data_IF_237167217536
#
_entry.id   IF_237167217536
#
_cell.length_a   1.000
_cell.length_b   1.000
_cell.length_c   1.000
_cell.angle_alpha   90.00
_cell.angle_beta   90.00
_cell.angle_gamma   90.00
#
_symmetry.space_group_name_H-M   'P 1'
#
loop_
_entity.id
_entity.type
_entity.pdbx_description
1 polymer ?
#
# COMPACT_ATOMS: atom_id res chain seq x y z
N UNK A 1 7.71 6.64 27.04
CA UNK A 1 8.48 6.20 25.95
C UNK A 1 7.85 5.25 25.30
N UNK A 2 7.38 5.10 24.45
CA UNK A 2 7.31 3.40 23.60
C UNK A 2 8.53 3.13 22.86
N UNK A 3 8.88 1.68 23.38
CA UNK A 3 10.06 0.98 22.60
C UNK A 3 10.17 1.48 21.11
N UNK A 4 11.87 2.01 20.90
CA UNK A 4 12.27 2.04 19.59
C UNK A 4 12.13 1.09 19.12
N UNK A 5 11.49 0.56 17.74
CA UNK A 5 11.13 -0.27 17.30
C UNK A 5 9.75 -1.27 17.35
N UNK A 6 9.05 -0.91 18.15
CA UNK A 6 7.04 -1.32 17.98
C UNK A 6 6.47 -0.95 17.42
N UNK A 7 5.69 -1.31 16.40
CA UNK A 7 4.76 -0.60 15.62
C UNK A 7 3.59 -0.13 16.73
N UNK A 8 3.04 1.23 16.02
CA UNK A 8 2.72 2.45 16.66
C UNK A 8 1.12 1.59 16.64
N UNK A 9 0.72 0.20 15.91
CA UNK A 9 -0.82 -0.09 15.83
C UNK A 9 -0.74 -0.93 16.33
N UNK A 10 0.06 -2.24 16.48
CA UNK A 10 -0.03 -3.29 17.85
C UNK A 10 0.74 -3.80 18.65
N UNK A 11 1.56 -2.96 18.57
CA UNK A 11 2.84 -2.92 19.65
C UNK A 11 3.71 -3.96 19.78
N UNK A 12 3.43 -4.72 18.53
CA UNK A 12 5.55 -5.79 17.83
C UNK A 12 5.95 -5.47 17.23
N UNK A 13 7.04 -6.07 17.08
CA UNK A 13 8.50 -5.39 16.47
C UNK A 13 8.16 -5.17 15.53
N UNK A 14 8.83 -4.10 14.84
CA UNK A 14 8.29 -3.34 13.81
C UNK A 14 9.30 -3.44 12.73
N UNK A 15 9.11 -4.38 11.56
CA UNK A 15 10.39 -4.33 10.34
C UNK A 15 9.23 -4.11 9.22
N UNK A 16 9.74 -3.57 8.07
CA UNK A 16 9.11 -3.36 6.96
C UNK A 16 8.10 -4.07 6.73
N UNK A 17 8.42 -5.79 6.86
CA UNK A 17 7.15 -7.19 6.32
C UNK A 17 6.38 -6.84 7.32
N UNK A 18 6.35 -6.56 8.83
CA UNK A 18 5.38 -6.02 9.64
C UNK A 18 4.38 -5.41 9.17
N UNK A 19 5.35 -3.80 8.63
CA UNK A 19 4.81 -2.71 8.75
C UNK A 19 3.64 -2.69 6.95
N UNK A 20 4.09 -3.60 5.97
CA UNK A 20 3.43 -3.62 4.85
C UNK A 20 2.85 -4.51 4.97
N UNK A 21 2.95 -5.95 5.45
CA UNK A 21 2.07 -7.16 5.22
C UNK A 21 1.50 -7.75 6.49
N UNK A 22 1.86 -7.80 7.48
CA UNK A 22 1.64 -8.61 8.64
C UNK A 22 1.17 -7.85 9.67
N UNK A 23 1.37 -6.38 9.97
CA UNK A 23 0.72 -5.35 10.97
C UNK A 23 -1.10 -5.73 10.43
N UNK A 24 -1.78 -5.59 11.57
CA UNK A 24 -3.45 -5.81 11.71
C UNK A 24 -3.95 -4.67 10.53
N UNK A 25 -3.69 -3.44 11.01
CA UNK A 25 -3.69 -2.24 10.81
C UNK A 25 -3.09 -1.99 9.14
N UNK A 26 -2.16 -3.03 8.57
CA UNK A 26 -1.82 -2.94 6.89
C UNK A 26 -3.11 -4.00 6.17
N UNK A 27 -3.00 -5.26 7.08
CA UNK A 27 -4.07 -6.60 6.54
C UNK A 27 -5.20 -6.01 6.43
N UNK A 28 -5.43 -5.23 7.03
CA UNK A 28 -7.04 -4.35 7.08
C UNK A 28 -7.33 -3.25 6.25
N UNK A 29 -6.08 -3.28 5.87
CA UNK A 29 -6.23 -1.74 4.23
C UNK A 29 -5.78 -2.94 2.81
N UNK A 30 -5.25 -3.87 3.09
CA UNK A 30 -5.04 -5.05 1.84
C UNK A 30 -6.68 -5.66 1.58
N UNK A 31 -7.10 -6.24 2.38
CA UNK A 31 -8.42 -6.63 2.86
C UNK A 31 -9.71 -6.21 2.50
N UNK A 32 -9.35 -4.40 2.63
CA UNK A 32 -10.27 -3.69 2.39
C UNK A 32 -10.33 -3.26 0.86
N UNK A 33 -9.02 -2.92 0.21
CA UNK A 33 -8.94 -3.27 -1.48
C UNK A 33 -8.90 -4.93 -2.23
N UNK A 34 -9.90 -5.34 -1.56
CA UNK A 34 -10.00 -6.79 -2.10
C UNK A 34 -8.85 -8.20 -2.48
N UNK A 35 -8.05 -7.72 -1.30
CA UNK A 35 -6.38 -8.24 -1.60
C UNK A 35 -5.83 -8.89 -0.40
N UNK A 36 -5.78 -10.51 -0.67
CA UNK A 36 -4.91 -10.94 0.46
C UNK A 36 -3.35 -11.36 0.50
N UNK A 37 -3.03 -10.45 1.33
CA UNK A 37 -1.45 -10.82 1.19
C UNK A 37 -0.92 -11.46 2.40
N UNK A 38 -1.97 -12.38 3.34
CA UNK A 38 -1.48 -12.68 4.15
C UNK A 38 -0.55 -14.02 4.06
N UNK A 39 -0.93 -14.78 3.10
CA UNK A 39 -0.09 -15.77 2.67
C UNK A 39 1.49 -15.98 2.49
N UNK A 40 1.74 -14.11 2.30
CA UNK A 40 3.41 -13.84 1.80
C UNK A 40 4.22 -14.55 2.97
N UNK A 41 5.23 -14.95 2.45
CA UNK A 41 6.55 -15.67 3.45
C UNK A 41 7.54 -14.70 3.34
N UNK A 42 7.58 -14.32 5.29
CA UNK A 42 8.77 -13.36 5.35
C UNK A 42 10.19 -13.64 5.08
N UNK A 43 10.76 -14.68 4.61
CA UNK A 43 11.82 -15.04 4.03
C UNK A 43 12.18 -14.41 2.57
N UNK A 44 10.72 -13.69 1.98
CA UNK A 44 11.23 -13.20 0.85
C UNK A 44 11.07 -11.50 0.87
N UNK A 45 10.95 -11.06 2.22
CA UNK A 45 10.51 -10.28 2.67
C UNK A 45 9.43 -9.15 1.65
N UNK A 46 9.03 -8.18 2.05
CA UNK A 46 8.32 -6.63 1.05
C UNK A 46 8.30 -7.14 -0.34
N UNK A 47 9.67 -7.56 -1.16
CA UNK A 47 9.56 -7.59 -2.32
C UNK A 47 8.56 -8.67 -3.43
N UNK A 48 8.37 -9.50 -2.20
CA UNK A 48 7.03 -11.01 -2.69
C UNK A 48 5.81 -10.14 -3.18
N UNK A 49 5.38 -8.55 -3.15
CA UNK A 49 4.51 -8.32 -3.62
C UNK A 49 4.58 -8.40 -4.87
N UNK A 50 5.67 -7.63 -5.51
CA UNK A 50 6.36 -7.72 -7.30
C UNK A 50 6.46 -9.07 -7.57
N UNK A 51 6.41 -9.98 -6.97
CA UNK A 51 6.76 -11.77 -7.45
C UNK A 51 5.54 -12.29 -7.81
N UNK A 52 4.73 -11.83 -6.80
CA UNK A 52 2.85 -12.37 -6.50
C UNK A 52 2.19 -11.95 -7.48
N UNK A 53 2.60 -10.68 -7.64
CA UNK A 53 1.87 -9.32 -8.33
C UNK A 53 0.50 -9.85 -8.06
N UNK A 54 -0.29 -9.70 -6.59
CA UNK A 54 -1.67 -9.87 -6.35
C UNK A 54 -2.49 -8.66 -7.18
N UNK A 55 -2.27 -7.85 -7.64
CA UNK A 55 -3.24 -6.84 -8.83
C UNK A 55 -3.35 -7.93 -9.85
N UNK A 56 -2.78 -8.71 -9.94
CA UNK A 56 -2.73 -8.73 -11.75
C UNK A 56 -2.69 -8.39 -12.76
N UNK A 57 -2.11 -7.50 -12.53
CA UNK A 57 -1.73 -6.37 -13.47
C UNK A 57 -0.20 -6.49 -14.56
N UNK A 58 -0.97 -6.85 -15.78
CA UNK A 58 0.26 -7.36 -16.74
C UNK A 58 1.64 -6.70 -17.16
N UNK A 59 1.19 -5.36 -16.98
CA UNK A 59 2.78 -4.32 -17.40
C UNK A 59 3.48 -4.02 -15.91
N UNK A 60 4.62 -4.69 -15.65
CA UNK A 60 5.16 -4.97 -14.59
C UNK A 60 5.80 -3.26 -13.65
N UNK A 61 5.58 -2.53 -15.00
CA UNK A 61 5.58 -1.14 -15.17
C UNK A 61 4.35 -0.40 -13.78
N UNK A 62 3.60 -0.72 -14.54
CA UNK A 62 2.03 -0.24 -14.08
C UNK A 62 1.84 -1.08 -12.08
N UNK A 63 2.28 -2.38 -12.57
CA UNK A 63 2.31 -2.96 -10.89
C UNK A 63 3.13 -2.81 -9.80
N UNK A 64 3.95 -2.07 -10.36
CA UNK A 64 5.28 -1.68 -9.74
C UNK A 64 4.68 -0.02 -9.23
N UNK A 65 4.51 0.85 -10.23
CA UNK A 65 3.74 2.05 -9.80
C UNK A 65 2.66 1.87 -8.87
N UNK A 66 1.38 1.18 -9.09
CA UNK A 66 0.45 0.68 -8.05
C UNK A 66 0.98 0.63 -6.83
N UNK A 67 1.77 -1.03 -6.69
CA UNK A 67 1.98 -1.08 -5.42
C UNK A 67 2.85 -0.67 -4.44
N UNK A 68 3.75 0.95 -5.60
CA UNK A 68 4.74 1.20 -4.56
C UNK A 68 3.59 2.70 -4.30
N UNK A 69 2.42 3.00 -4.81
CA UNK A 69 1.99 3.78 -4.24
C UNK A 69 1.06 3.43 -3.17
N UNK A 70 0.13 2.40 -2.92
CA UNK A 70 -0.11 1.57 -1.94
C UNK A 70 0.31 1.54 -0.90
N UNK A 71 1.76 0.98 -0.58
CA UNK A 71 3.24 1.14 -0.34
C UNK A 71 3.22 2.13 0.71
N UNK A 72 3.04 3.82 -0.26
CA UNK A 72 3.42 4.64 0.62
C UNK A 72 2.40 5.25 1.38
N UNK A 73 1.27 5.37 0.70
CA UNK A 73 0.16 5.61 1.39
C UNK A 73 -0.08 4.59 3.02
N UNK A 74 0.14 3.65 3.13
CA UNK A 74 0.05 2.71 4.35
C UNK A 74 1.59 3.14 5.44
N UNK A 75 2.59 3.58 4.84
CA UNK A 75 3.69 4.14 5.44
C UNK A 75 3.25 5.60 5.83
N UNK A 76 2.68 6.20 4.70
CA UNK A 76 1.92 7.66 5.32
C UNK A 76 1.21 7.95 6.58
N UNK A 77 0.08 7.23 6.65
CA UNK A 77 -0.40 6.45 7.58
C UNK A 77 0.03 6.21 9.02
N UNK A 78 0.93 5.28 9.02
CA UNK A 78 1.60 4.91 10.25
C UNK A 78 2.43 5.83 10.70
N UNK A 79 3.00 6.78 9.46
CA UNK A 79 4.03 8.29 10.20
C UNK A 79 2.72 8.86 10.52
N UNK A 80 1.26 9.33 10.06
CA UNK A 80 0.42 10.22 10.73
C UNK A 80 0.54 9.74 12.23
N UNK A 81 0.39 8.48 12.03
CA UNK A 81 -0.34 8.00 13.41
C UNK A 81 0.99 7.98 14.78
N UNK A 82 2.25 8.15 14.65
CA UNK A 82 3.52 8.09 15.56
C UNK A 82 3.71 9.78 15.71
N UNK A 83 3.75 10.86 14.28
CA UNK A 83 3.94 11.96 14.45
C UNK A 83 2.51 12.99 14.98
N UNK A 84 1.33 12.26 14.99
CA UNK A 84 -0.07 13.35 15.03
C UNK A 84 -0.88 12.45 15.68
N UNK A 85 -0.67 11.06 16.18
CA UNK A 85 -1.49 10.28 16.67
C UNK A 85 -3.15 10.16 16.26
N UNK A 86 -2.79 10.44 14.96
CA UNK A 86 -4.28 9.92 14.23
C UNK A 86 -4.22 8.89 13.33
N UNK A 87 -5.10 8.17 13.21
CA UNK A 87 -5.63 7.00 12.76
C UNK A 87 -6.59 6.78 11.04
N UNK A 88 -5.82 6.88 10.42
CA UNK A 88 -6.70 7.23 9.30
C UNK A 88 -7.55 5.94 8.84
N UNK A 89 -8.92 5.99 8.68
CA UNK A 89 -9.54 4.99 7.67
C UNK A 89 -9.05 5.10 6.78
N UNK A 90 -9.65 3.19 6.36
CA UNK A 90 -9.18 2.95 4.85
C UNK A 90 -9.31 3.18 3.77
N UNK A 91 -10.73 4.25 4.04
CA UNK A 91 -11.90 4.94 2.84
C UNK A 91 -10.67 6.27 2.48
N UNK A 92 -9.81 6.80 3.54
CA UNK A 92 -9.22 7.82 2.98
C UNK A 92 -7.50 7.40 2.52
N UNK A 93 -7.17 6.82 3.40
CA UNK A 93 -5.83 5.96 2.35
C UNK A 93 -5.86 5.30 1.48
N UNK A 94 -7.17 4.76 1.06
CA UNK A 94 -7.94 4.71 -0.49
C UNK A 94 -7.36 6.03 -1.50
N UNK A 95 -8.16 7.02 -0.68
CA UNK A 95 -8.62 8.23 -1.48
C UNK A 95 -7.03 8.88 -2.14
N UNK A 96 -6.31 8.91 -1.24
CA UNK A 96 -4.62 9.24 -1.47
C UNK A 96 -4.17 8.74 -2.09
N UNK A 97 -4.51 6.84 -2.08
CA UNK A 97 -3.66 6.42 -3.26
C UNK A 97 -4.43 6.35 -4.51
N UNK A 98 -5.91 6.91 -4.85
CA UNK A 98 -6.43 7.15 -5.66
C UNK A 98 -5.33 8.50 -6.34
N UNK A 99 -5.43 9.68 -5.47
CA UNK A 99 -4.98 10.61 -5.83
C UNK A 99 -3.51 11.05 -6.62
N UNK A 100 -2.40 9.88 -5.39
CA UNK A 100 -1.38 10.15 -5.88
C UNK A 100 -1.65 9.24 -6.85
N UNK A 101 -1.98 8.11 -7.81
CA UNK A 101 -2.27 7.61 -8.69
C UNK A 101 -2.36 8.20 -9.64
N UNK A 102 -3.75 9.50 -9.71
CA UNK A 102 -3.72 10.00 -10.32
C UNK A 102 -2.57 11.14 -11.07
N UNK A 103 -2.02 11.56 -10.00
CA UNK A 103 -1.00 12.29 -10.09
C UNK A 103 0.20 11.46 -10.56
N UNK A 104 0.67 10.54 -10.61
CA UNK A 104 1.93 9.32 -11.58
C UNK A 104 0.84 9.30 -12.75
N UNK A 105 -0.19 9.33 -13.02
CA UNK A 105 -0.30 9.43 -14.51
C UNK A 105 -0.14 10.43 -15.19
N UNK A 106 0.25 11.90 -14.57
CA UNK A 106 0.59 12.39 -15.75
C UNK A 106 2.16 12.47 -15.62
N UNK A 107 2.78 11.58 -14.68
CA UNK A 107 4.01 11.61 -15.33
C UNK A 107 4.43 10.62 -16.67
N UNK A 108 3.12 9.84 -16.93
CA UNK A 108 3.19 8.56 -17.93
C UNK A 108 3.22 9.43 -19.42
N UNK A 109 4.47 9.32 -20.20
CA UNK A 109 4.93 9.60 -21.66
C UNK A 109 4.29 8.25 -22.57
N UNK A 110 3.47 7.49 -22.07
CA UNK A 110 2.90 6.44 -22.66
C UNK A 110 1.17 6.36 -22.36
N UNK A 111 0.55 6.83 -23.63
CA UNK A 111 -0.73 6.81 -23.50
C UNK A 111 -1.33 5.84 -23.24
N UNK A 112 -1.08 4.54 -23.28
CA UNK A 112 -1.52 3.25 -22.84
C UNK A 112 -1.38 2.95 -21.12
N UNK A 113 0.09 3.78 -20.46
CA UNK A 113 0.31 3.53 -19.12
C UNK A 113 -0.81 4.80 -18.45
N UNK A 114 -0.77 5.87 -19.21
CA UNK A 114 -1.69 6.09 -18.84
C UNK A 114 -3.07 6.00 -18.22
N UNK A 115 -3.66 5.53 -19.78
CA UNK A 115 -4.63 5.00 -19.45
C UNK A 115 -4.78 4.03 -18.11
N UNK A 116 -4.01 3.05 -18.02
CA UNK A 116 -4.26 2.32 -16.61
C UNK A 116 -3.95 2.82 -15.69
N UNK A 117 -3.15 3.75 -15.29
CA UNK A 117 -3.01 4.31 -14.32
C UNK A 117 -4.49 5.13 -14.13
N UNK A 118 -5.12 5.97 -14.46
CA UNK A 118 -6.09 6.39 -14.61
C UNK A 118 -6.96 5.32 -13.99
N UNK A 119 -7.81 3.87 -14.89
CA UNK A 119 -8.17 3.31 -14.46
C UNK A 119 -7.85 2.53 -12.99
N UNK A 120 -6.79 2.91 -12.60
CA UNK A 120 -6.41 1.69 -11.22
C UNK A 120 -6.61 3.18 -10.07
N UNK A 121 -6.77 4.94 -10.58
CA UNK A 121 -7.04 5.55 -9.47
C UNK A 121 -8.50 5.93 -9.56
N UNK A 122 -9.36 5.02 -10.18
CA UNK A 122 -10.96 5.05 -10.00
C UNK A 122 -11.00 4.01 -9.35
N UNK A 123 -10.46 3.19 -9.25
CA UNK A 123 -10.63 1.81 -8.46
C UNK A 123 -11.44 2.40 -7.00
N UNK A 124 -12.29 2.11 -7.24
CA UNK A 124 -12.99 1.60 -5.37
C UNK A 124 -13.13 0.60 -5.08
N UNK A 125 -12.44 0.14 -3.82
CA UNK A 125 -12.86 -1.03 -3.17
C UNK A 125 -14.39 -1.42 -3.18
N UNK A 126 -14.91 -2.16 -2.83
CA UNK A 126 -16.08 -2.88 -2.52
C UNK A 126 -16.74 -3.19 -1.16
#
# INVERSE_FOLDING_TARGET
MQPSGQCPSCLDEEDCFHLFITCPRSVSFWNYYGLDVSSLAQSFGVEQLWLVNPLQEVSSRINSTVLTCILWNIWKCRNMKVFRHEDETNLVISKCCSEDLALCSHRCSSSSDKMKLVVWSSFSPS
#
